data_IF_313892821435
#
_entry.id   IF_313892821435
#
_cell.length_a   1.000
_cell.length_b   1.000
_cell.length_c   1.000
_cell.angle_alpha   90.00
_cell.angle_beta   90.00
_cell.angle_gamma   90.00
#
_symmetry.space_group_name_H-M   'P 1'
#
loop_
_entity.id
_entity.type
_entity.pdbx_description
1 polymer ?
#
# COMPACT_ATOMS: atom_id res chain seq x y z
N UNK A 1 5.25 2.69 -17.71
CA UNK A 1 4.75 3.94 -16.81
C UNK A 1 4.18 4.95 -17.80
N UNK A 2 2.52 5.33 -17.81
CA UNK A 2 1.95 5.99 -18.97
C UNK A 2 2.54 7.29 -18.61
N UNK A 3 2.69 8.07 -19.63
CA UNK A 3 3.13 9.62 -19.70
C UNK A 3 2.06 9.95 -18.30
N UNK A 4 0.78 9.80 -18.16
CA UNK A 4 -0.03 10.83 -17.09
C UNK A 4 0.51 10.47 -16.15
N UNK A 5 0.74 9.02 -15.12
CA UNK A 5 1.68 8.72 -14.46
C UNK A 5 3.03 9.77 -14.27
N UNK A 6 3.88 9.60 -15.34
CA UNK A 6 5.25 10.91 -15.19
C UNK A 6 4.70 12.02 -14.58
N UNK A 7 3.89 12.58 -14.88
CA UNK A 7 3.04 14.12 -14.92
C UNK A 7 2.83 13.89 -13.59
N UNK A 8 1.78 13.13 -12.71
CA UNK A 8 1.41 12.74 -12.05
C UNK A 8 2.30 12.98 -10.44
N UNK A 9 3.39 12.13 -10.78
CA UNK A 9 4.65 11.51 -9.88
C UNK A 9 5.59 12.54 -9.61
N UNK A 10 5.50 13.91 -11.17
CA UNK A 10 6.42 14.70 -10.63
C UNK A 10 5.54 15.93 -10.13
N UNK A 11 4.41 16.34 -10.70
CA UNK A 11 3.73 17.33 -9.41
C UNK A 11 3.69 16.71 -7.86
N UNK A 12 3.36 15.54 -7.75
CA UNK A 12 3.31 14.67 -6.34
C UNK A 12 4.98 15.56 -5.17
N UNK A 13 5.87 15.16 -6.25
CA UNK A 13 7.11 16.06 -5.79
C UNK A 13 7.55 16.97 -5.57
N UNK A 14 6.65 18.07 -5.95
CA UNK A 14 6.51 19.64 -6.17
C UNK A 14 5.76 20.27 -4.39
N UNK A 15 6.76 20.76 -3.57
CA UNK A 15 6.07 21.36 -2.57
C UNK A 15 5.32 21.93 -2.29
N UNK A 16 4.68 22.79 -3.60
CA UNK A 16 4.14 23.65 -3.88
C UNK A 16 2.58 22.56 -4.19
N UNK A 17 2.37 21.72 -4.46
CA UNK A 17 1.67 20.54 -5.08
C UNK A 17 0.65 20.42 -3.87
N UNK A 18 1.19 20.60 -2.38
CA UNK A 18 0.52 20.11 -1.15
C UNK A 18 0.04 21.77 -0.90
N UNK A 19 -1.48 22.34 -0.18
CA UNK A 19 -2.29 22.90 0.59
C UNK A 19 -1.62 22.71 1.80
N UNK A 20 -0.55 22.53 2.33
CA UNK A 20 0.07 22.37 3.62
C UNK A 20 1.77 22.69 3.14
N UNK A 21 2.75 23.19 4.16
CA UNK A 21 3.52 23.22 4.28
C UNK A 21 4.17 22.01 4.12
N UNK A 22 5.06 22.32 3.34
CA UNK A 22 6.43 20.87 3.00
C UNK A 22 8.06 21.48 2.68
N UNK A 23 9.05 20.57 3.51
CA UNK A 23 10.12 20.92 3.79
C UNK A 23 11.13 19.87 2.96
N UNK A 24 10.64 18.82 2.67
CA UNK A 24 11.00 17.84 1.98
C UNK A 24 10.04 16.85 1.93
N UNK A 25 10.49 16.42 0.55
CA UNK A 25 9.57 15.04 -0.33
C UNK A 25 10.56 13.91 -0.40
N UNK A 26 9.96 12.62 -0.09
CA UNK A 26 10.81 11.60 -0.01
C UNK A 26 9.83 10.60 -0.91
N UNK A 27 10.28 9.72 -1.68
CA UNK A 27 9.42 9.04 -2.30
C UNK A 27 9.83 7.08 -1.82
N UNK A 28 8.37 6.69 -1.19
CA UNK A 28 9.11 5.22 -1.08
C UNK A 28 8.20 4.24 -1.72
N UNK A 29 8.81 3.82 -2.65
CA UNK A 29 7.92 2.67 -3.22
C UNK A 29 8.05 1.38 -2.81
N UNK A 30 7.11 0.27 -3.46
CA UNK A 30 6.75 -0.69 -2.78
C UNK A 30 6.52 -1.38 -4.35
N UNK A 31 6.15 -2.98 -3.92
CA UNK A 31 5.93 -3.45 -5.44
C UNK A 31 4.10 -2.78 -5.99
N UNK A 32 3.42 -2.60 -5.16
CA UNK A 32 1.90 -1.95 -5.66
C UNK A 32 1.59 -0.31 -4.77
N UNK A 33 2.68 0.25 -4.43
CA UNK A 33 2.05 1.35 -4.26
C UNK A 33 3.38 2.42 -4.43
N UNK A 34 3.28 3.95 -4.38
CA UNK A 34 4.20 4.82 -4.00
C UNK A 34 3.63 5.79 -2.75
N UNK A 35 4.80 5.93 -2.25
CA UNK A 35 4.26 7.01 -0.79
C UNK A 35 5.02 7.64 -0.72
N UNK A 36 4.30 9.15 -0.90
CA UNK A 36 5.28 10.31 -0.64
C UNK A 36 5.09 11.05 0.76
N UNK A 37 6.30 11.39 1.22
CA UNK A 37 6.66 11.63 2.75
C UNK A 37 6.64 13.06 2.63
N UNK A 38 5.73 13.94 3.25
CA UNK A 38 5.70 15.67 2.79
C UNK A 38 6.49 16.32 4.27
N UNK A 39 6.44 14.97 5.56
CA UNK A 39 7.14 15.70 6.71
C UNK A 39 5.80 15.54 7.94
N UNK A 40 4.71 16.48 7.28
CA UNK A 40 3.56 16.45 8.55
C UNK A 40 2.28 14.97 8.24
N UNK A 41 2.11 14.71 6.46
CA UNK A 41 1.29 14.36 5.89
C UNK A 41 2.38 13.34 4.94
N UNK A 42 1.86 11.67 5.06
CA UNK A 42 2.34 10.81 4.01
C UNK A 42 0.95 10.64 3.10
N UNK A 43 1.11 10.26 1.80
CA UNK A 43 0.37 10.41 0.65
C UNK A 43 0.67 9.29 -0.23
N UNK A 44 -0.33 8.21 -0.14
CA UNK A 44 -0.44 6.84 -0.91
C UNK A 44 -1.15 6.66 -1.88
N UNK A 45 -0.43 6.59 -2.98
CA UNK A 45 -1.29 6.38 -4.51
C UNK A 45 -0.56 4.54 -4.43
N UNK A 46 -1.69 3.65 -5.10
CA UNK A 46 -1.90 2.72 -5.70
C UNK A 46 -1.20 2.40 -7.21
N UNK A 47 -0.06 1.90 -7.74
CA UNK A 47 0.28 1.49 -8.48
C UNK A 47 -0.78 0.80 -9.74
N UNK A 48 -1.25 1.43 -10.83
CA UNK A 48 -2.12 0.54 -11.71
C UNK A 48 -1.31 -0.94 -12.06
N UNK A 49 -1.46 -1.62 -11.55
CA UNK A 49 -1.07 -3.44 -11.49
C UNK A 49 -2.32 -3.90 -11.46
N UNK A 50 -2.23 -5.54 -11.64
CA UNK A 50 -2.99 -6.52 -11.69
C UNK A 50 -1.95 -7.92 -11.32
N UNK A 51 -1.75 -7.73 -10.10
CA UNK A 51 -0.71 -9.01 -9.50
C UNK A 51 -1.83 -10.40 -9.24
N UNK A 52 -3.32 -10.35 -9.70
CA UNK A 52 -4.25 -11.38 -9.51
C UNK A 52 -4.32 -11.53 -7.60
N UNK A 53 -3.34 -11.32 -7.00
CA UNK A 53 -4.09 -11.11 -5.70
C UNK A 53 -4.41 -9.35 -4.73
N UNK A 54 -4.03 -8.73 -6.19
CA UNK A 54 -4.45 -7.23 -6.33
C UNK A 54 -4.88 -7.03 -7.40
N UNK A 55 -6.13 -5.98 -7.57
CA UNK A 55 -6.24 -5.26 -8.93
C UNK A 55 -6.26 -4.05 -8.98
N UNK A 56 -5.73 -3.18 -9.41
CA UNK A 56 -5.38 -2.07 -9.30
C UNK A 56 -5.48 -1.26 -10.57
N UNK A 57 -5.53 -1.58 -11.53
CA UNK A 57 -5.28 -2.29 -12.87
C UNK A 57 -6.66 -0.68 -13.33
N UNK A 58 -7.99 -0.04 -12.92
CA UNK A 58 -8.62 0.78 -13.16
C UNK A 58 -8.92 1.93 -12.09
N UNK A 59 -9.27 2.95 -12.75
CA UNK A 59 -9.00 4.05 -11.40
C UNK A 59 -10.42 3.86 -10.41
N UNK A 60 -11.46 3.39 -10.85
CA UNK A 60 -12.45 2.93 -10.04
C UNK A 60 -12.08 2.12 -8.97
N UNK A 61 -11.12 0.56 -9.22
CA UNK A 61 -10.78 0.27 -8.11
C UNK A 61 -9.91 0.39 -7.44
N UNK A 62 -9.25 1.61 -7.95
CA UNK A 62 -7.92 2.00 -6.95
C UNK A 62 -8.65 2.93 -6.04
N UNK A 63 -9.72 3.75 -6.29
CA UNK A 63 -10.64 4.20 -5.41
C UNK A 63 -11.33 3.29 -5.02
N UNK A 64 -11.65 2.16 -4.86
CA UNK A 64 -12.25 1.11 -4.14
C UNK A 64 -11.55 1.06 -2.77
N UNK A 65 -10.36 0.13 -3.57
CA UNK A 65 -9.33 0.16 -2.58
C UNK A 65 -8.75 0.69 -1.51
N UNK A 66 -8.84 2.59 -1.93
CA UNK A 66 -8.13 3.40 -1.28
C UNK A 66 -9.22 3.53 -0.34
N UNK A 67 -10.59 3.71 0.06
CA UNK A 67 -11.57 3.42 0.69
C UNK A 67 -11.53 2.38 1.71
N UNK A 68 -11.40 1.09 0.73
CA UNK A 68 -10.97 -0.11 1.83
C UNK A 68 -9.91 -0.29 3.07
N UNK A 69 -8.86 0.61 2.10
CA UNK A 69 -7.26 0.92 2.75
C UNK A 69 -8.01 1.63 4.00
N UNK A 70 -8.27 3.00 3.76
CA UNK A 70 -9.13 3.49 5.09
C UNK A 70 -10.08 3.22 6.25
N UNK A 71 -10.99 2.52 5.65
CA UNK A 71 -11.89 1.86 6.38
C UNK A 71 -11.37 0.74 7.20
N UNK A 72 -10.44 -0.02 6.49
CA UNK A 72 -9.42 -1.11 7.14
C UNK A 72 -8.75 -0.43 8.42
N UNK A 73 -7.61 0.18 8.25
CA UNK A 73 -6.77 0.65 8.57
C UNK A 73 -7.01 1.67 9.73
N UNK A 74 -8.25 2.40 10.26
CA UNK A 74 -8.97 3.23 10.58
C UNK A 74 -9.16 2.38 12.16
N UNK A 75 -9.52 1.18 12.33
CA UNK A 75 -9.61 0.57 13.42
C UNK A 75 -8.51 0.18 14.14
N UNK A 76 -7.50 0.42 13.28
CA UNK A 76 -6.16 0.10 14.50
C UNK A 76 -5.45 1.67 14.65
N UNK A 77 -5.58 2.64 13.89
CA UNK A 77 -4.89 3.48 13.25
C UNK A 77 -5.94 4.86 12.92
N UNK A 78 -7.03 5.28 13.78
CA UNK A 78 -7.87 6.19 13.46
C UNK A 78 -6.95 7.63 13.70
N UNK A 79 -6.30 7.86 13.80
CA UNK A 79 -5.42 9.12 14.07
C UNK A 79 -4.35 9.46 12.57
N UNK A 80 -4.05 8.33 12.70
CA UNK A 80 -2.95 7.65 11.29
C UNK A 80 -3.84 8.05 9.88
N UNK A 81 -4.90 7.11 9.81
CA UNK A 81 -5.25 7.27 8.77
C UNK A 81 -6.57 8.46 8.35
N UNK A 82 -6.21 8.90 7.48
CA UNK A 82 -7.39 10.46 7.65
C UNK A 82 -8.56 10.59 6.63
N UNK A 83 -8.31 10.76 5.57
CA UNK A 83 -9.05 10.68 4.77
C UNK A 83 -8.10 9.76 3.10
N UNK A 84 -9.69 9.62 1.97
CA UNK A 84 -9.15 9.54 0.56
C UNK A 84 -8.93 11.09 -0.08
N UNK A 85 -8.16 11.59 -0.77
CA UNK A 85 -8.37 12.23 -1.55
C UNK A 85 -7.90 12.20 -3.22
N UNK A 86 -8.67 12.68 -3.93
CA UNK A 86 -8.59 13.16 -5.46
C UNK A 86 -7.82 13.95 -5.57
N UNK A 87 -7.24 13.21 -6.93
CA UNK A 87 -6.11 13.98 -7.61
C UNK A 87 -6.24 14.32 -8.96
N UNK A 88 -7.03 15.70 -9.27
CA UNK A 88 -7.89 16.03 -10.50
C UNK A 88 -6.81 16.72 -11.49
N UNK A 89 -7.42 17.69 -12.24
CA UNK A 89 -7.09 18.92 -12.76
C UNK A 89 -6.75 17.85 -14.66
N UNK A 90 -5.90 18.56 -15.50
CA UNK A 90 -5.79 17.42 -16.90
C UNK A 90 -4.15 16.52 -16.52
N UNK A 91 -4.08 15.47 -17.37
CA UNK A 91 -3.09 15.18 -17.33
C UNK A 91 -1.84 15.48 -16.67
N UNK A 92 -1.41 16.56 -17.67
CA UNK A 92 -0.07 17.44 -17.69
C UNK A 92 -0.47 18.13 -16.36
N UNK A 93 -1.37 19.00 -15.87
CA UNK A 93 -1.11 19.54 -14.87
C UNK A 93 -2.34 19.46 -13.56
N UNK A 94 -1.74 18.18 -13.04
CA UNK A 94 -2.86 17.34 -11.49
C UNK A 94 -2.99 18.82 -10.59
N UNK A 95 -4.34 18.21 -9.82
CA UNK A 95 -4.40 19.43 -8.79
C UNK A 95 -4.84 18.56 -7.62
N UNK A 96 -4.11 19.18 -6.47
CA UNK A 96 -4.47 18.30 -5.36
C UNK A 96 -5.88 18.63 -4.76
N UNK A 97 -6.80 17.39 -4.19
CA UNK A 97 -8.28 17.74 -3.88
C UNK A 97 -9.05 18.15 -4.76
N UNK A 98 -9.07 17.92 -6.32
CA UNK A 98 -9.68 17.86 -7.49
C UNK A 98 -10.47 17.20 -8.07
N UNK A 99 -11.12 17.41 -8.63
CA UNK A 99 -12.37 16.53 -9.49
C UNK A 99 -12.49 17.12 -10.64
N UNK A 100 -12.59 16.33 -11.96
CA UNK A 100 -12.83 14.58 -12.04
C UNK A 100 -11.42 14.16 -11.37
N UNK A 101 -11.31 13.06 -10.72
CA UNK A 101 -10.17 12.81 -10.23
C UNK A 101 -9.42 11.81 -11.56
N UNK A 102 -8.41 12.06 -11.84
CA UNK A 102 -7.35 11.05 -12.46
C UNK A 102 -6.26 10.17 -11.47
N UNK A 103 -6.52 10.12 -10.04
CA UNK A 103 -6.08 9.17 -9.70
C UNK A 103 -6.97 9.59 -7.66
N UNK A 104 -6.13 9.04 -6.82
CA UNK A 104 -7.07 8.81 -5.40
C UNK A 104 -5.41 8.65 -4.75
N UNK A 105 -5.39 9.46 -3.51
CA UNK A 105 -4.41 9.02 -2.68
C UNK A 105 -5.08 8.61 -1.18
N UNK A 106 -4.17 7.53 -0.70
CA UNK A 106 -4.44 8.07 1.11
C UNK A 106 -3.65 8.97 1.12
N UNK A 107 -4.56 9.57 2.52
CA UNK A 107 -3.70 10.91 2.93
C UNK A 107 -3.99 10.37 4.26
N UNK A 108 -2.63 9.98 5.29
CA UNK A 108 -2.02 9.96 6.60
C UNK A 108 -1.09 10.59 7.52
N UNK A 109 -1.35 10.81 8.52
CA UNK A 109 -0.22 11.48 8.87
C UNK A 109 0.97 10.85 8.82
N UNK A 110 2.16 11.27 8.70
CA UNK A 110 3.29 10.93 8.49
C UNK A 110 3.57 10.21 9.96
N UNK A 111 4.11 9.27 10.07
CA UNK A 111 4.65 8.82 11.25
C UNK A 111 6.14 8.79 11.14
N UNK A 112 6.87 9.17 12.37
CA UNK A 112 8.03 9.52 12.35
C UNK A 112 8.64 8.04 12.34
N UNK A 113 10.04 8.16 11.41
CA UNK A 113 10.42 6.92 10.43
C UNK A 113 11.33 6.57 11.52
N UNK A 114 12.22 6.73 12.55
CA UNK A 114 12.52 6.25 13.56
C UNK A 114 12.14 5.38 14.78
N UNK A 115 10.73 5.96 14.43
CA UNK A 115 9.84 5.16 15.92
C UNK A 115 9.11 3.84 14.98
N UNK A 116 9.78 2.84 13.90
CA UNK A 116 9.24 2.08 13.49
C UNK A 116 10.00 1.09 14.19
N UNK A 117 9.80 -0.14 14.74
CA UNK A 117 10.17 -1.18 15.12
C UNK A 117 11.51 -2.00 14.45
N UNK A 118 11.54 -2.13 13.08
CA UNK A 118 12.55 -2.16 12.55
C UNK A 118 13.64 -1.64 12.69
N UNK A 119 13.53 -0.09 12.83
CA UNK A 119 14.85 0.77 13.15
C UNK A 119 14.96 0.55 14.64
N UNK A 120 14.22 0.58 16.20
CA UNK A 120 14.29 0.58 17.07
C UNK A 120 15.26 -0.98 17.12
N UNK A 121 14.96 -2.02 16.50
CA UNK A 121 15.47 -3.23 16.46
C UNK A 121 16.73 -3.08 15.92
N UNK A 122 17.16 -2.50 14.72
CA UNK A 122 18.60 -1.86 14.20
C UNK A 122 19.62 -0.98 15.26
N UNK A 123 18.94 -0.80 16.14
CA UNK A 123 20.09 0.43 16.83
C UNK A 123 20.04 -0.70 18.71
N UNK A 124 19.46 -1.68 18.77
CA UNK A 124 19.60 -2.84 19.84
C UNK A 124 18.02 -1.72 20.80
N UNK A 125 17.19 -1.23 20.72
CA UNK A 125 16.60 -0.28 20.98
C UNK A 125 14.95 -1.69 21.57
N UNK A 126 14.64 -2.01 20.56
CA UNK A 126 13.66 -2.84 20.68
C UNK A 126 14.00 -3.62 21.96
N UNK A 127 13.05 -3.53 22.92
CA UNK A 127 12.37 -4.26 24.27
C UNK A 127 11.39 -5.49 24.21
N UNK A 128 11.39 -6.67 24.79
CA UNK A 128 10.20 -7.22 25.12
C UNK A 128 8.83 -6.48 25.49
N UNK A 129 9.08 -5.76 26.18
CA UNK A 129 7.81 -5.00 26.71
C UNK A 129 6.99 -4.37 25.17
N UNK A 130 7.41 -4.27 24.33
CA UNK A 130 7.42 -3.73 23.12
C UNK A 130 6.45 -4.48 22.30
N UNK A 131 7.00 -6.17 22.09
CA UNK A 131 6.43 -7.03 21.70
C UNK A 131 5.28 -7.66 22.41
N UNK A 132 5.32 -7.47 23.83
CA UNK A 132 3.88 -7.83 24.58
C UNK A 132 3.15 -7.16 24.64
N UNK A 133 3.09 -5.86 24.15
CA UNK A 133 2.03 -4.51 24.05
C UNK A 133 2.00 -4.69 22.49
N UNK A 134 2.40 -5.20 21.14
CA UNK A 134 1.68 -5.71 20.30
C UNK A 134 1.40 -6.54 20.15
N UNK A 135 1.76 -7.70 21.00
CA UNK A 135 0.93 -8.75 20.77
C UNK A 135 -0.59 -8.50 21.67
N UNK A 136 -0.55 -8.11 22.62
CA UNK A 136 -1.95 -7.75 23.43
C UNK A 136 -3.17 -6.78 22.88
N UNK A 137 -2.43 -5.74 21.76
CA UNK A 137 -2.68 -4.91 20.65
C UNK A 137 -4.04 -5.63 19.76
N UNK A 138 -3.58 -6.84 19.21
CA UNK A 138 -3.47 -7.84 18.53
C UNK A 138 -4.62 -8.64 18.42
N UNK A 139 -4.03 -8.91 20.02
CA UNK A 139 -5.35 -9.71 20.64
C UNK A 139 -6.44 -9.31 20.81
N UNK A 140 -6.82 -8.33 21.75
CA UNK A 140 -7.73 -7.00 21.92
C UNK A 140 -8.32 -6.44 20.92
N UNK A 141 -7.96 -6.48 19.59
CA UNK A 141 -8.50 -6.27 17.97
C UNK A 141 -8.74 -7.70 17.35
N UNK A 142 -8.60 -8.94 17.69
CA UNK A 142 -8.99 -9.94 17.26
C UNK A 142 -10.64 -10.69 18.17
N UNK A 143 -10.06 -10.14 19.40
CA UNK A 143 -11.42 -10.08 20.45
C UNK A 143 -12.33 -9.51 19.85
N UNK A 144 -12.47 -8.16 19.55
CA UNK A 144 -13.16 -6.94 19.05
C UNK A 144 -14.05 -6.72 17.87
N UNK A 145 -13.14 -7.43 16.66
CA UNK A 145 -14.09 -8.13 15.45
C UNK A 145 -15.18 -8.93 15.24
N UNK A 146 -15.89 -9.12 14.46
CA UNK A 146 -16.81 -10.08 14.24
C UNK A 146 -16.17 -10.74 13.43
N UNK A 147 -16.28 -11.82 13.94
CA UNK A 147 -15.45 -13.34 13.05
C UNK A 147 -16.09 -13.50 11.82
N UNK A 148 -15.46 -13.65 10.28
CA UNK A 148 -16.21 -13.75 9.42
C UNK A 148 -16.28 -15.30 8.80
N UNK A 149 -17.27 -15.92 8.64
CA UNK A 149 -17.66 -17.61 8.54
C UNK A 149 -16.84 -17.66 7.55
N UNK A 150 -15.97 -19.11 8.57
CA UNK A 150 -14.30 -19.43 7.85
C UNK A 150 -15.54 -20.65 6.57
N UNK A 151 -14.59 -20.75 5.61
CA UNK A 151 -14.73 -21.58 4.59
C UNK A 151 -14.82 -23.01 4.77
N UNK A 152 -15.47 -24.02 4.33
CA UNK A 152 -15.22 -25.38 4.60
C UNK A 152 -13.90 -26.05 4.01
N UNK A 153 -13.28 -25.10 2.87
CA UNK A 153 -11.92 -25.52 2.64
C UNK A 153 -10.39 -24.50 2.94
N UNK A 154 -10.98 -24.23 3.79
CA UNK A 154 -10.31 -22.80 4.98
C UNK A 154 -8.84 -23.98 5.33
N UNK A 155 -7.54 -23.80 4.72
CA UNK A 155 -6.46 -23.87 5.32
C UNK A 155 -6.14 -25.66 4.68
N UNK A 156 -7.05 -26.18 3.79
CA UNK A 156 -6.78 -27.47 3.47
C UNK A 156 -5.87 -27.03 2.76
N UNK A 157 -4.86 -28.57 2.28
CA UNK A 157 -3.47 -28.05 1.34
C UNK A 157 -3.58 -27.91 0.20
N UNK A 158 -4.99 -28.41 -0.41
CA UNK A 158 -4.91 -28.03 -1.84
C UNK A 158 -5.21 -26.54 -2.09
N UNK A 159 -5.64 -25.77 -0.95
CA UNK A 159 -6.27 -23.97 -0.93
C UNK A 159 -4.41 -23.82 -0.84
N UNK A 160 -4.09 -24.22 0.58
CA UNK A 160 -2.21 -23.11 0.13
C UNK A 160 -1.40 -23.49 -0.49
N UNK A 161 -1.60 -24.41 -1.26
CA UNK A 161 -1.03 -25.01 -2.66
C UNK A 161 -1.14 -23.72 -3.54
N UNK A 162 -2.68 -24.16 -3.79
CA UNK A 162 -3.62 -22.92 -5.03
C UNK A 162 -2.77 -21.53 -5.05
N UNK A 163 -2.59 -21.09 -3.79
CA UNK A 163 -2.03 -19.81 -3.39
C UNK A 163 -0.98 -19.67 -3.77
N UNK A 164 0.17 -21.19 -3.71
CA UNK A 164 1.81 -20.46 -3.77
C UNK A 164 2.01 -20.45 -5.20
N UNK A 165 1.49 -21.88 -5.27
CA UNK A 165 1.26 -21.88 -7.34
C UNK A 165 0.82 -20.65 -8.00
N UNK A 166 0.15 -19.77 -7.90
CA UNK A 166 -0.67 -18.90 -7.95
C UNK A 166 0.42 -18.11 -8.52
N UNK A 167 1.32 -17.35 -7.37
CA UNK A 167 1.89 -16.05 -7.90
C UNK A 167 3.29 -16.82 -8.89
N UNK A 168 3.55 -18.14 -9.20
CA UNK A 168 4.20 -18.64 -10.46
C UNK A 168 3.61 -18.77 -11.52
N UNK A 169 2.09 -19.06 -11.48
CA UNK A 169 1.49 -18.34 -12.73
C UNK A 169 1.51 -17.07 -12.92
N UNK A 170 1.40 -16.14 -12.30
CA UNK A 170 1.19 -14.60 -12.75
C UNK A 170 2.73 -14.11 -13.11
N UNK A 171 3.86 -14.43 -12.44
CA UNK A 171 4.98 -13.90 -12.70
C UNK A 171 5.63 -14.90 -14.26
N UNK A 172 5.43 -16.10 -14.63
CA UNK A 172 5.47 -16.13 -15.89
C UNK A 172 5.47 -15.43 -17.07
N UNK A 173 4.61 -14.89 -16.94
CA UNK A 173 4.34 -13.98 -18.40
C UNK A 173 5.10 -12.89 -18.25
N UNK A 174 5.41 -12.45 -17.19
CA UNK A 174 6.92 -10.98 -16.76
C UNK A 174 7.96 -11.57 -17.01
N UNK A 175 8.29 -12.65 -17.27
CA UNK A 175 9.77 -12.98 -17.00
C UNK A 175 10.31 -12.74 -18.67
N UNK A 176 11.16 -12.06 -18.79
CA UNK A 176 12.02 -11.68 -20.31
C UNK A 176 13.15 -12.57 -20.07
N UNK A 177 13.28 -13.38 -19.80
CA UNK A 177 14.60 -14.10 -20.31
C UNK A 177 13.85 -15.67 -19.99
N UNK A 178 15.22 -16.77 -20.85
CA UNK A 178 14.50 -18.22 -20.47
C UNK A 178 15.54 -18.81 -19.40
N UNK A 179 16.60 -17.60 -18.78
CA UNK A 179 17.11 -18.40 -17.51
C UNK A 179 15.75 -18.41 -16.67
N UNK A 180 15.43 -17.22 -16.42
CA UNK A 180 14.37 -16.82 -15.20
C UNK A 180 13.16 -18.28 -15.39
N UNK A 181 12.86 -18.01 -16.61
CA UNK A 181 11.63 -19.33 -17.26
C UNK A 181 12.24 -20.95 -16.73
N UNK A 182 13.87 -21.07 -17.02
CA UNK A 182 14.02 -22.35 -16.71
C UNK A 182 14.18 -22.41 -14.66
N UNK A 183 14.55 -21.25 -14.14
CA UNK A 183 14.72 -21.40 -12.69
C UNK A 183 12.97 -21.36 -11.90
N UNK A 184 12.25 -20.79 -12.81
CA UNK A 184 10.46 -20.63 -12.28
C UNK A 184 10.33 -22.20 -12.88
N UNK A 185 10.47 -22.73 -13.79
CA UNK A 185 10.07 -24.25 -13.58
C UNK A 185 10.62 -25.69 -12.74
N UNK A 186 12.00 -24.66 -12.36
CA UNK A 186 11.88 -26.16 -11.39
C UNK A 186 11.76 -25.77 -9.95
N UNK A 187 10.79 -24.57 -9.69
CA UNK A 187 10.53 -24.72 -8.21
C UNK A 187 8.96 -25.29 -8.51
N UNK A 188 8.34 -25.69 -9.12
CA UNK A 188 7.25 -26.56 -10.00
C UNK A 188 6.89 -28.00 -10.00
#
# INVERSE_FOLDING_TARGET
MTEQQQFLLAALREAAFYPHPVSQIELVETHISWIFLTGRYAYKLKKPVDLGFVDFSSLAKRRWFCNEELRLNQRLAPELYLRVVPIGGSAEQPQFDAEPALEYAVQMRQFEQHGLLSRLAQRGELQPAHIDQLADSIADFHQRIAGQPVPADYGEPAQIARWAEQNFSQIAPLLENDRQRAELDQLH
#
